data_IF_167319111680
#
_entry.id   IF_167319111680
#
_cell.length_a   1.000
_cell.length_b   1.000
_cell.length_c   1.000
_cell.angle_alpha   90.00
_cell.angle_beta   90.00
_cell.angle_gamma   90.00
#
_symmetry.space_group_name_H-M   'P 1'
#
loop_
_entity.id
_entity.type
_entity.pdbx_description
1 polymer ?
#
# COMPACT_ATOMS: atom_id res chain seq x y z
N UNK A 1 -45.60 48.36 1.25
CA UNK A 1 -45.61 47.15 -0.17
C UNK A 1 -43.85 46.53 -0.24
N UNK A 2 -43.86 45.09 0.06
CA UNK A 2 -42.48 45.08 -0.33
C UNK A 2 -41.98 45.31 -1.59
N UNK A 3 -40.58 45.53 -2.49
CA UNK A 3 -40.58 44.95 -3.14
C UNK A 3 -40.37 43.86 -3.87
N UNK A 4 -40.72 43.57 -5.14
CA UNK A 4 -40.86 41.97 -6.00
C UNK A 4 -39.18 41.77 -5.74
N UNK A 5 -39.14 40.46 -5.85
CA UNK A 5 -37.86 39.69 -5.46
C UNK A 5 -37.68 39.79 -6.90
N UNK A 6 -36.12 39.48 -7.23
CA UNK A 6 -35.82 39.78 -8.13
C UNK A 6 -34.26 38.85 -9.02
N UNK A 7 -34.73 37.72 -8.97
CA UNK A 7 -33.83 36.73 -8.80
C UNK A 7 -32.64 36.89 -9.79
N UNK A 8 -32.31 37.96 -10.77
CA UNK A 8 -30.85 38.13 -11.50
C UNK A 8 -30.44 39.11 -10.74
N UNK A 9 -30.79 39.70 -9.29
CA UNK A 9 -29.38 39.73 -8.31
C UNK A 9 -28.80 38.99 -7.54
N UNK A 10 -29.23 37.61 -7.80
CA UNK A 10 -28.63 36.95 -7.33
C UNK A 10 -27.05 35.99 -8.07
N UNK A 11 -25.61 36.83 -7.19
CA UNK A 11 -24.82 36.41 -8.09
C UNK A 11 -23.73 35.24 -7.31
N UNK A 12 -24.70 34.48 -6.49
CA UNK A 12 -24.13 33.77 -5.42
C UNK A 12 -25.08 32.96 -4.78
N UNK A 13 -24.78 31.42 -4.51
CA UNK A 13 -25.98 30.32 -3.77
C UNK A 13 -26.71 31.10 -2.44
N UNK A 14 -26.29 31.71 -1.78
CA UNK A 14 -26.45 32.17 -0.50
C UNK A 14 -27.30 33.76 -0.90
N UNK A 15 -26.88 34.38 -2.05
CA UNK A 15 -27.54 35.23 -2.68
C UNK A 15 -29.42 34.75 -3.17
N UNK A 16 -28.99 33.88 -3.88
CA UNK A 16 -30.30 33.29 -4.45
C UNK A 16 -31.03 32.47 -3.41
N UNK A 17 -30.94 32.17 -2.27
CA UNK A 17 -31.85 31.56 -1.22
C UNK A 17 -32.35 32.32 -0.78
N UNK A 18 -31.58 34.11 -0.44
CA UNK A 18 -31.89 34.65 0.12
C UNK A 18 -33.39 35.34 -0.90
N UNK A 19 -33.14 35.43 -2.17
CA UNK A 19 -34.15 36.00 -3.02
C UNK A 19 -35.48 34.68 -2.49
N UNK A 20 -34.99 33.49 -2.89
CA UNK A 20 -36.29 32.48 -2.48
C UNK A 20 -37.10 33.06 -1.35
N UNK A 21 -36.19 33.62 -0.09
CA UNK A 21 -36.90 33.77 1.15
C UNK A 21 -37.86 35.02 1.02
N UNK A 22 -37.36 36.36 0.20
CA UNK A 22 -37.59 37.14 -0.17
C UNK A 22 -39.05 36.94 -0.74
N UNK A 23 -39.06 36.21 -1.91
CA UNK A 23 -40.30 35.48 -2.40
C UNK A 23 -41.11 34.72 -1.61
N UNK A 24 -40.48 34.03 -0.31
CA UNK A 24 -41.64 33.50 0.64
C UNK A 24 -42.96 34.92 1.08
N UNK A 25 -42.19 36.00 1.57
CA UNK A 25 -42.40 36.86 2.13
C UNK A 25 -43.32 37.88 1.23
N UNK A 26 -42.89 37.97 -0.07
CA UNK A 26 -43.58 39.02 -0.94
C UNK A 26 -45.06 37.65 -1.18
N UNK A 27 -45.06 36.73 -1.39
CA UNK A 27 -46.49 35.55 -1.06
C UNK A 27 -47.07 36.12 0.01
N UNK A 28 -46.89 36.48 0.80
CA UNK A 28 -47.87 36.49 1.76
C UNK A 28 -47.23 36.17 3.25
N UNK A 29 -45.94 35.55 3.38
CA UNK A 29 -44.96 34.21 4.15
C UNK A 29 -46.02 33.09 4.33
N UNK A 30 -46.35 32.64 3.45
CA UNK A 30 -47.19 31.54 3.64
C UNK A 30 -46.78 29.97 4.96
N UNK A 31 -47.30 29.69 6.11
CA UNK A 31 -46.57 28.80 6.43
C UNK A 31 -45.89 27.41 5.66
N UNK A 32 -44.79 27.08 6.28
CA UNK A 32 -44.07 25.75 5.83
C UNK A 32 -45.03 24.39 5.20
N UNK A 33 -46.38 25.05 6.15
CA UNK A 33 -46.98 23.47 5.80
C UNK A 33 -48.12 23.89 4.90
N UNK A 34 -48.60 24.92 4.64
CA UNK A 34 -49.37 25.25 3.63
C UNK A 34 -48.84 25.07 2.29
N UNK A 35 -47.40 25.84 2.20
CA UNK A 35 -46.73 25.24 0.81
C UNK A 35 -46.53 23.75 0.58
N UNK A 36 -46.19 23.07 1.88
CA UNK A 36 -46.02 21.74 1.82
C UNK A 36 -46.99 21.34 0.92
N UNK A 37 -48.14 21.27 1.11
CA UNK A 37 -49.57 20.85 0.84
C UNK A 37 -49.79 21.34 -0.74
N UNK A 38 -49.37 22.21 -1.04
CA UNK A 38 -49.58 23.24 -2.57
C UNK A 38 -48.26 22.29 -3.50
N UNK A 39 -47.16 22.39 -3.12
CA UNK A 39 -46.38 21.98 -3.52
C UNK A 39 -46.03 20.55 -3.91
N UNK A 40 -46.90 19.90 -3.05
CA UNK A 40 -46.05 18.48 -2.65
C UNK A 40 -44.64 17.92 -2.23
N UNK A 41 -43.94 18.94 -1.76
CA UNK A 41 -42.67 18.74 -0.94
C UNK A 41 -42.65 18.35 0.28
N UNK A 42 -42.26 17.90 0.88
CA UNK A 42 -41.98 17.86 2.29
C UNK A 42 -41.31 18.56 3.12
N UNK A 43 -41.88 19.22 4.10
CA UNK A 43 -41.83 20.49 4.76
C UNK A 43 -40.38 20.57 5.58
N UNK A 44 -39.68 19.17 5.43
CA UNK A 44 -38.17 19.44 5.79
C UNK A 44 -37.23 19.80 4.53
N UNK A 45 -38.07 19.15 3.51
CA UNK A 45 -37.08 19.56 2.17
C UNK A 45 -37.65 21.27 1.85
N UNK A 46 -38.49 21.87 2.31
CA UNK A 46 -38.83 23.47 2.13
C UNK A 46 -37.89 24.10 2.90
N UNK A 47 -37.57 23.78 4.54
CA UNK A 47 -36.73 24.07 5.13
C UNK A 47 -35.48 23.77 4.49
N UNK A 48 -34.95 23.32 4.35
CA UNK A 48 -33.99 23.15 3.85
C UNK A 48 -33.62 23.72 2.42
N UNK A 49 -34.28 23.91 1.82
CA UNK A 49 -34.56 24.70 0.60
C UNK A 49 -34.11 26.27 1.02
N UNK A 50 -34.64 26.77 2.05
CA UNK A 50 -34.56 28.33 2.19
C UNK A 50 -33.81 28.49 3.56
N UNK A 51 -32.98 27.23 3.85
CA UNK A 51 -31.73 27.47 5.02
C UNK A 51 -30.60 28.55 4.39
N UNK A 52 -30.24 29.40 5.58
CA UNK A 52 -29.16 30.38 5.00
C UNK A 52 -27.86 29.47 5.02
N UNK A 53 -27.57 28.83 5.83
CA UNK A 53 -26.83 27.73 6.13
C UNK A 53 -26.04 27.10 4.70
N UNK A 54 -26.77 26.94 3.28
CA UNK A 54 -26.82 26.24 2.25
C UNK A 54 -25.63 26.59 1.62
N UNK A 55 -24.86 25.50 1.28
CA UNK A 55 -23.33 26.09 0.61
C UNK A 55 -23.81 25.07 -1.18
N UNK A 56 -24.67 24.81 -1.44
CA UNK A 56 -25.44 24.29 -2.67
C UNK A 56 -26.59 24.98 -3.22
N UNK A 57 -26.98 25.09 -4.57
CA UNK A 57 -28.41 25.43 -4.97
C UNK A 57 -28.78 24.06 -4.73
N UNK A 58 -30.19 24.65 -4.36
CA UNK A 58 -31.52 23.34 -4.52
C UNK A 58 -31.63 23.07 -5.86
N UNK A 59 -32.14 22.09 -6.63
CA UNK A 59 -32.54 21.02 -7.75
C UNK A 59 -33.07 22.57 -8.23
N UNK A 60 -33.48 22.74 -9.91
CA UNK A 60 -34.58 23.88 -10.62
C UNK A 60 -35.50 23.09 -10.59
N UNK A 61 -35.81 21.54 -10.74
CA UNK A 61 -37.10 21.64 -10.60
C UNK A 61 -37.67 21.60 -8.78
N UNK A 62 -37.17 21.52 -7.88
CA UNK A 62 -37.85 21.97 -6.50
C UNK A 62 -38.12 23.33 -6.79
N UNK A 63 -36.95 24.43 -7.06
CA UNK A 63 -36.90 26.18 -7.10
C UNK A 63 -38.25 26.07 -7.91
N UNK A 64 -38.64 25.80 -9.23
CA UNK A 64 -39.42 25.86 -9.77
C UNK A 64 -41.08 26.07 -9.44
N UNK A 65 -41.16 24.30 -8.34
CA UNK A 65 -42.24 24.18 -7.61
C UNK A 65 -42.51 25.22 -6.39
N UNK A 66 -41.29 25.35 -6.26
CA UNK A 66 -41.64 25.96 -5.43
C UNK A 66 -41.93 27.54 -5.22
N UNK A 67 -41.30 27.66 -6.44
CA UNK A 67 -41.87 29.33 -7.44
C UNK A 67 -43.19 29.62 -7.53
N UNK A 68 -43.23 28.72 -8.22
CA UNK A 68 -45.18 28.22 -8.77
C UNK A 68 -45.65 28.66 -7.59
N UNK A 69 -45.59 27.79 -6.19
CA UNK A 69 -46.70 27.95 -5.51
C UNK A 69 -46.64 29.41 -4.59
N UNK A 70 -45.80 29.93 -4.73
CA UNK A 70 -45.80 31.52 -4.80
C UNK A 70 -46.27 31.77 -5.35
N UNK A 71 -47.26 31.70 -6.51
CA UNK A 71 -47.60 32.59 -7.52
C UNK A 71 -46.80 33.61 -8.75
N UNK A 72 -45.89 32.57 -8.75
CA UNK A 72 -45.05 33.31 -9.55
C UNK A 72 -45.11 31.97 -10.81
N UNK A 73 -45.38 32.45 -12.28
CA UNK A 73 -45.62 31.75 -13.33
C UNK A 73 -45.39 32.38 -14.58
N UNK A 74 -45.38 32.28 -15.68
CA UNK A 74 -44.94 32.11 -16.99
C UNK A 74 -43.82 33.04 -17.22
N UNK A 75 -43.69 33.98 -18.23
CA UNK A 75 -42.35 34.69 -17.72
C UNK A 75 -41.26 35.03 -16.80
N UNK A 76 -41.83 35.12 -15.34
CA UNK A 76 -41.53 35.33 -14.24
C UNK A 76 -41.12 34.37 -13.80
N UNK A 77 -41.14 33.04 -13.56
CA UNK A 77 -40.77 31.28 -13.57
C UNK A 77 -39.56 31.02 -14.55
N UNK A 78 -39.62 31.77 -15.61
CA UNK A 78 -38.38 31.80 -16.52
C UNK A 78 -36.94 32.41 -16.28
N UNK A 79 -37.09 33.93 -15.87
CA UNK A 79 -36.56 34.85 -15.07
C UNK A 79 -35.50 34.16 -13.85
N UNK A 80 -36.62 32.78 -12.99
CA UNK A 80 -35.46 32.28 -11.94
C UNK A 80 -34.99 31.23 -12.27
N UNK A 81 -35.47 30.38 -13.58
CA UNK A 81 -34.81 29.47 -14.13
C UNK A 81 -33.44 30.12 -14.65
N UNK A 82 -33.60 31.38 -15.48
CA UNK A 82 -32.07 31.97 -16.12
C UNK A 82 -31.10 32.26 -14.93
N UNK A 83 -31.70 32.94 -14.00
CA UNK A 83 -31.02 33.26 -12.83
C UNK A 83 -30.18 31.84 -11.71
N UNK A 84 -30.78 31.16 -11.44
CA UNK A 84 -30.64 29.68 -11.51
C UNK A 84 -29.76 28.84 -12.44
N UNK A 85 -29.55 28.98 -13.36
CA UNK A 85 -28.49 28.34 -14.46
C UNK A 85 -27.29 29.47 -14.75
N UNK A 86 -27.23 30.86 -14.70
CA UNK A 86 -26.47 31.79 -14.11
C UNK A 86 -25.50 31.45 -13.14
N UNK A 87 -26.02 31.38 -11.77
CA UNK A 87 -25.84 30.89 -10.33
C UNK A 87 -24.77 29.52 -10.60
N UNK A 88 -25.60 28.72 -10.60
CA UNK A 88 -25.45 27.30 -11.51
C UNK A 88 -23.82 27.26 -11.92
N UNK A 89 -23.85 28.30 -13.34
CA UNK A 89 -22.42 28.02 -14.21
C UNK A 89 -21.60 28.94 -13.51
N UNK A 90 -21.76 30.21 -12.41
CA UNK A 90 -20.82 30.70 -11.35
C UNK A 90 -20.16 29.79 -10.46
N UNK A 91 -21.26 28.88 -9.71
CA UNK A 91 -20.74 27.91 -8.67
C UNK A 91 -19.77 26.67 -9.59
N UNK A 92 -20.75 26.14 -10.79
CA UNK A 92 -19.54 25.61 -11.54
C UNK A 92 -18.54 26.14 -12.10
N UNK A 93 -17.92 26.84 -12.60
CA UNK A 93 -16.50 27.81 -12.77
C UNK A 93 -15.84 27.68 -11.14
N UNK A 94 -16.19 28.40 -10.36
CA UNK A 94 -15.70 28.18 -8.92
C UNK A 94 -15.61 26.95 -8.72
N UNK A 95 -16.71 26.13 -8.88
CA UNK A 95 -16.09 24.51 -8.57
C UNK A 95 -14.91 23.87 -9.70
N UNK A 96 -14.71 24.22 -10.69
CA UNK A 96 -14.15 23.56 -11.82
C UNK A 96 -12.54 24.84 -11.62
N UNK A 97 -12.26 25.80 -10.50
CA UNK A 97 -11.06 26.09 -9.76
C UNK A 97 -10.77 25.26 -9.10
N UNK A 98 -11.85 24.58 -8.39
CA UNK A 98 -11.99 24.10 -7.05
C UNK A 98 -11.61 22.42 -7.27
N UNK A 99 -12.04 22.08 -8.45
CA UNK A 99 -11.52 20.49 -8.78
C UNK A 99 -10.27 20.63 -8.79
N UNK A 100 -9.88 21.64 -10.17
CA UNK A 100 -8.13 21.79 -10.10
C UNK A 100 -7.42 21.29 -8.86
N UNK A 101 -7.85 20.98 -7.80
CA UNK A 101 -7.13 20.65 -6.81
C UNK A 101 -7.57 19.46 -5.66
N UNK A 102 -8.31 18.59 -6.00
CA UNK A 102 -8.47 17.01 -5.78
C UNK A 102 -7.28 16.85 -6.05
N UNK A 103 -6.57 16.56 -4.17
CA UNK A 103 -5.35 15.90 -4.12
C UNK A 103 -5.17 14.51 -4.69
N UNK A 104 -4.57 14.49 -5.84
CA UNK A 104 -4.24 13.02 -6.31
C UNK A 104 -3.01 12.31 -5.32
N UNK A 105 -3.30 10.85 -4.37
CA UNK A 105 -2.66 10.73 -3.39
C UNK A 105 -0.97 10.29 -4.36
N UNK A 106 0.18 10.64 -4.27
CA UNK A 106 1.32 10.23 -4.65
C UNK A 106 2.60 9.68 -3.37
N UNK A 107 1.84 8.81 -2.62
CA UNK A 107 2.09 7.92 -1.69
C UNK A 107 3.72 7.00 -2.36
N UNK A 108 4.21 6.76 -3.62
CA UNK A 108 4.97 6.21 -3.49
C UNK A 108 6.32 6.51 -2.98
N UNK A 109 7.26 5.31 -2.46
CA UNK A 109 8.33 5.78 -2.01
C UNK A 109 9.28 5.93 -2.87
N UNK A 110 10.73 6.67 -2.96
CA UNK A 110 11.91 6.02 -4.03
C UNK A 110 11.49 4.55 -3.82
N UNK A 111 12.55 4.37 -4.81
CA UNK A 111 12.63 2.70 -5.77
C UNK A 111 14.05 3.21 -5.65
N UNK A 112 14.38 1.64 -5.71
CA UNK A 112 15.78 0.93 -6.06
C UNK A 112 16.30 2.28 -7.69
N UNK A 113 17.35 2.45 -7.79
CA UNK A 113 17.56 3.51 -9.01
C UNK A 113 17.98 2.42 -10.32
N UNK A 114 18.33 1.02 -9.72
CA UNK A 114 18.26 0.10 -10.53
C UNK A 114 18.03 -1.63 -10.36
N UNK A 115 16.80 -1.99 -10.72
CA UNK A 115 16.19 -3.33 -10.27
C UNK A 115 17.18 -4.28 -11.24
N UNK A 116 17.48 -5.61 -11.03
CA UNK A 116 18.56 -6.32 -11.84
C UNK A 116 17.48 -7.55 -11.66
N UNK A 117 17.53 -7.98 -13.12
CA UNK A 117 16.71 -9.62 -13.11
C UNK A 117 15.54 -9.94 -12.63
N UNK A 118 14.70 -9.06 -12.74
CA UNK A 118 13.58 -9.29 -12.58
C UNK A 118 12.54 -8.88 -13.88
N UNK A 119 13.29 -8.91 -15.21
CA UNK A 119 12.05 -8.88 -16.30
C UNK A 119 10.87 -9.35 -16.52
N UNK A 120 10.68 -10.91 -15.95
CA UNK A 120 10.30 -12.15 -16.24
C UNK A 120 8.82 -11.61 -15.20
N UNK A 121 9.40 -11.26 -13.69
CA UNK A 121 8.15 -10.51 -12.30
C UNK A 121 8.20 -9.77 -12.95
N UNK A 122 8.47 -8.62 -13.63
CA UNK A 122 7.56 -7.37 -13.75
C UNK A 122 6.43 -7.54 -15.10
N UNK A 123 7.19 -8.13 -16.20
CA UNK A 123 6.42 -8.90 -17.12
C UNK A 123 4.88 -9.98 -16.49
N UNK A 124 4.88 -10.42 -15.62
CA UNK A 124 4.19 -11.05 -15.37
C UNK A 124 3.07 -9.89 -14.35
N UNK A 125 3.89 -9.35 -13.65
CA UNK A 125 3.03 -8.54 -12.82
C UNK A 125 1.95 -7.31 -13.77
N UNK A 126 2.79 -6.93 -14.55
CA UNK A 126 1.65 -6.19 -15.96
C UNK A 126 1.08 -6.78 -16.48
N UNK A 127 0.88 -8.23 -16.63
CA UNK A 127 -0.46 -8.99 -17.21
C UNK A 127 -1.29 -9.42 -16.38
N UNK A 128 -0.92 -9.66 -14.67
CA UNK A 128 -1.93 -9.74 -13.61
C UNK A 128 -2.52 -8.10 -13.44
N UNK A 129 -1.83 -7.55 -13.43
CA UNK A 129 -2.58 -5.65 -13.19
C UNK A 129 -3.81 -5.57 -14.06
N UNK A 130 -3.63 -6.20 -15.08
CA UNK A 130 -4.84 -5.97 -16.08
C UNK A 130 -6.45 -6.86 -15.53
N UNK A 131 -6.07 -7.68 -14.56
CA UNK A 131 -7.39 -8.57 -14.52
C UNK A 131 -7.33 -8.12 -13.09
N UNK A 132 -8.90 -8.17 -12.52
CA UNK A 132 -9.32 -7.78 -11.20
C UNK A 132 -9.12 -8.69 -9.99
N UNK A 133 -8.91 -8.52 -9.59
CA UNK A 133 -8.11 -9.32 -8.02
C UNK A 133 -6.39 -8.16 -7.06
N UNK A 134 -5.95 -8.86 -6.69
CA UNK A 134 -4.69 -8.39 -5.93
C UNK A 134 -3.52 -9.27 -6.23
N UNK A 135 -2.56 -9.06 -6.52
CA UNK A 135 -1.17 -9.91 -6.70
C UNK A 135 -0.03 -10.25 -5.10
N UNK A 136 -0.12 -11.12 -4.79
CA UNK A 136 0.20 -11.34 -3.50
C UNK A 136 2.33 -12.06 -4.08
N UNK A 137 2.97 -11.09 -3.84
CA UNK A 137 4.79 -11.49 -4.11
C UNK A 137 4.92 -11.87 -2.63
N UNK A 138 5.43 -13.18 -3.04
CA UNK A 138 6.48 -14.02 -1.29
C UNK A 138 7.70 -14.20 -1.64
N UNK A 139 8.26 -14.41 -0.20
CA UNK A 139 9.71 -14.86 -0.69
C UNK A 139 9.94 -14.80 0.05
N UNK A 140 11.67 -15.27 0.50
CA UNK A 140 12.47 -15.54 1.67
C UNK A 140 13.36 -13.50 2.20
N UNK A 141 13.24 -13.22 3.07
CA UNK A 141 14.23 -12.09 3.62
C UNK A 141 14.86 -11.83 2.61
N UNK A 142 15.27 -10.52 2.29
CA UNK A 142 15.98 -10.18 1.57
C UNK A 142 16.16 -10.26 -0.33
N UNK A 143 15.34 -11.00 -0.44
CA UNK A 143 14.62 -11.24 -1.95
C UNK A 143 14.78 -10.09 -2.76
N UNK A 144 14.43 -8.93 -2.25
CA UNK A 144 13.91 -7.97 -2.65
C UNK A 144 12.71 -7.99 -3.50
N UNK A 145 11.55 -8.65 -2.21
CA UNK A 145 9.94 -8.15 -2.45
C UNK A 145 9.26 -6.40 -2.89
N UNK A 146 10.19 -5.56 -1.23
CA UNK A 146 9.45 -3.93 -1.62
C UNK A 146 10.25 -3.34 -3.10
N UNK A 147 11.50 -4.18 -3.44
CA UNK A 147 12.43 -3.27 -4.20
C UNK A 147 11.28 -3.75 -5.74
N UNK A 148 11.33 -5.01 -5.75
CA UNK A 148 10.23 -5.00 -7.07
C UNK A 148 9.00 -4.56 -7.18
N UNK A 149 8.15 -3.93 -5.98
CA UNK A 149 7.02 -3.53 -5.83
C UNK A 149 6.79 -1.94 -5.77
N UNK A 150 7.74 -1.65 -5.00
CA UNK A 150 8.22 -0.17 -5.55
C UNK A 150 8.64 0.08 -6.99
N UNK A 151 9.58 -0.79 -7.72
CA UNK A 151 9.83 -0.54 -8.60
C UNK A 151 8.70 -0.49 -10.01
N UNK A 152 7.94 -1.41 -10.04
CA UNK A 152 6.84 -1.76 -10.72
C UNK A 152 5.58 -0.45 -10.34
N UNK A 153 5.43 -0.44 -9.55
CA UNK A 153 4.49 0.22 -9.03
C UNK A 153 4.71 2.00 -9.49
N UNK A 154 5.87 2.05 -9.54
CA UNK A 154 6.26 3.82 -9.85
C UNK A 154 5.99 3.52 -11.98
N UNK A 155 6.49 2.23 -11.98
CA UNK A 155 6.44 2.31 -13.36
C UNK A 155 4.55 2.15 -14.51
N UNK A 156 4.07 1.50 -13.51
CA UNK A 156 2.57 1.15 -13.47
C UNK A 156 1.42 2.50 -13.25
N UNK A 157 2.14 3.45 -12.15
CA UNK A 157 1.81 4.65 -11.92
C UNK A 157 1.25 5.74 -12.93
N UNK A 158 1.72 5.65 -14.01
CA UNK A 158 1.16 6.37 -15.49
C UNK A 158 -0.35 5.78 -15.55
N UNK A 159 -0.75 4.44 -15.48
CA UNK A 159 -1.93 4.03 -15.59
C UNK A 159 -2.99 4.22 -14.47
N UNK A 160 -3.03 4.39 -13.58
CA UNK A 160 -3.54 4.97 -12.60
C UNK A 160 -3.64 6.70 -12.20
N UNK A 161 -4.39 7.00 -13.36
CA UNK A 161 -4.73 8.51 -13.45
C UNK A 161 -5.11 9.13 -11.79
N UNK A 162 -6.23 8.65 -11.02
CA UNK A 162 -6.54 9.17 -9.64
C UNK A 162 -5.67 8.43 -8.77
N UNK A 163 -4.34 7.76 -8.82
CA UNK A 163 -3.58 8.05 -7.70
C UNK A 163 -2.37 6.75 -7.21
N UNK A 164 -1.76 6.99 -6.22
CA UNK A 164 -1.43 5.52 -5.91
C UNK A 164 -0.82 5.91 -4.51
N UNK A 165 -2.15 4.82 -3.83
CA UNK A 165 -1.85 4.42 -2.35
C UNK A 165 -0.35 3.71 -1.81
N UNK A 166 0.31 3.71 -1.24
CA UNK A 166 0.94 3.00 -0.55
C UNK A 166 1.31 3.04 1.00
N UNK A 167 1.09 1.77 1.50
CA UNK A 167 1.76 1.39 3.29
C UNK A 167 2.28 0.38 3.26
N UNK A 168 3.37 0.38 3.99
CA UNK A 168 4.69 -0.76 4.97
C UNK A 168 3.43 -0.86 5.98
N UNK A 169 2.87 -1.78 6.07
CA UNK A 169 1.98 -3.01 7.16
C UNK A 169 2.86 -3.24 8.43
N UNK A 170 3.91 -3.20 8.28
CA UNK A 170 5.18 -3.53 9.32
C UNK A 170 4.65 -5.12 10.04
N UNK A 171 4.37 -5.80 8.88
CA UNK A 171 3.93 -7.18 9.23
C UNK A 171 5.17 -7.71 10.06
N UNK A 172 6.57 -7.62 9.12
CA UNK A 172 7.80 -7.63 10.28
C UNK A 172 8.62 -6.54 10.75
N UNK A 173 8.65 -6.07 11.93
CA UNK A 173 8.98 -5.13 11.92
C UNK A 173 9.57 -5.44 13.40
N UNK A 174 11.12 -4.97 13.83
CA UNK A 174 11.41 -5.37 15.58
C UNK A 174 10.74 -4.50 16.62
N UNK A 175 10.63 -3.18 15.81
CA UNK A 175 10.51 -2.53 17.23
C UNK A 175 8.40 -2.21 17.20
N UNK A 176 8.28 -2.32 16.12
CA UNK A 176 6.43 -2.19 16.08
C UNK A 176 5.75 -2.98 15.84
N UNK A 177 4.75 -3.06 16.06
CA UNK A 177 3.54 -3.95 16.19
C UNK A 177 3.07 -3.88 14.44
N UNK A 178 2.29 -5.14 13.82
CA UNK A 178 1.76 -4.59 12.20
C UNK A 178 0.63 -3.82 12.57
N UNK A 179 0.86 -2.87 11.34
CA UNK A 179 -0.42 -1.71 11.29
C UNK A 179 -1.91 -2.20 12.08
N UNK A 180 -2.83 -1.69 12.67
CA UNK A 180 -4.03 -1.94 12.16
C UNK A 180 -4.94 -1.74 11.07
N UNK A 181 -5.42 -2.94 10.13
CA UNK A 181 -6.14 -2.65 9.05
C UNK A 181 -7.20 -0.77 9.28
N UNK A 182 -7.97 -0.29 10.04
CA UNK A 182 -8.95 0.57 10.39
C UNK A 182 -8.35 1.88 10.52
N UNK A 183 -6.93 1.64 10.91
CA UNK A 183 -5.95 3.07 10.83
C UNK A 183 -5.56 3.25 9.57
N UNK A 184 -4.86 1.84 8.29
CA UNK A 184 -4.70 2.24 6.96
C UNK A 184 -5.94 2.44 6.21
N UNK A 185 -7.06 2.07 6.75
CA UNK A 185 -8.47 2.20 5.89
C UNK A 185 -8.51 4.34 6.49
N UNK A 186 -8.65 4.55 7.82
CA UNK A 186 -8.44 6.05 7.64
C UNK A 186 -7.18 6.74 6.95
N UNK A 187 -6.51 6.55 7.37
CA UNK A 187 -5.08 7.54 5.75
C UNK A 187 -5.49 7.03 5.09
N UNK A 188 -5.94 6.08 4.09
CA UNK A 188 -6.31 5.58 3.16
C UNK A 188 -7.43 7.30 2.42
N UNK A 189 -8.09 7.07 3.24
CA UNK A 189 -9.84 7.57 3.01
C UNK A 189 -9.43 9.32 2.83
N UNK A 190 -8.21 9.37 3.97
CA UNK A 190 -7.90 10.95 3.94
C UNK A 190 -7.25 11.22 2.77
N UNK A 191 -6.28 10.60 2.29
CA UNK A 191 -5.76 10.47 1.20
C UNK A 191 -6.23 10.69 0.15
N UNK A 192 -7.48 10.20 -0.03
CA UNK A 192 -8.86 9.59 -1.46
C UNK A 192 -9.08 11.21 -1.35
N UNK A 193 -9.16 12.03 -0.21
CA UNK A 193 -9.94 13.70 0.03
C UNK A 193 -11.32 12.85 0.24
N UNK A 194 -11.53 11.85 1.16
CA UNK A 194 -13.15 11.71 1.93
C UNK A 194 -13.24 12.43 3.01
N UNK A 195 -13.93 13.27 2.88
CA UNK A 195 -14.02 13.85 4.48
C UNK A 195 -14.68 13.78 5.57
N UNK A 196 -13.92 13.90 6.83
CA UNK A 196 -13.72 13.16 7.98
C UNK A 196 -14.99 12.90 8.23
N UNK A 197 -15.94 13.44 8.12
CA UNK A 197 -17.83 13.09 8.98
C UNK A 197 -17.98 12.29 7.88
N UNK A 198 -17.73 11.94 6.53
CA UNK A 198 -17.97 10.62 5.81
C UNK A 198 -17.47 9.12 6.32
N UNK A 199 -16.08 9.43 7.24
CA UNK A 199 -14.94 8.57 7.43
C UNK A 199 -15.72 7.84 8.98
N UNK A 200 -16.48 6.48 9.08
CA UNK A 200 -17.02 6.38 10.35
C UNK A 200 -15.88 5.84 10.68
N UNK A 201 -15.88 5.62 11.78
CA UNK A 201 -15.60 5.00 13.21
C UNK A 201 -14.62 3.37 12.83
N UNK A 202 -15.68 2.80 12.58
CA UNK A 202 -15.55 1.03 12.73
C UNK A 202 -14.78 0.81 11.00
N UNK A 203 -13.88 -0.48 11.76
CA UNK A 203 -12.86 -0.89 10.47
C UNK A 203 -13.75 -1.72 9.29
N UNK A 204 -15.00 -1.84 9.55
CA UNK A 204 -15.61 -3.05 8.42
C UNK A 204 -16.77 -1.42 7.65
N UNK A 205 -17.30 -0.53 8.34
CA UNK A 205 -17.75 0.72 7.72
C UNK A 205 -16.65 1.68 6.50
N UNK A 206 -15.66 1.70 7.11
CA UNK A 206 -14.37 2.18 6.50
C UNK A 206 -14.02 1.56 5.46
N UNK A 207 -13.72 -0.05 5.46
CA UNK A 207 -13.75 -0.53 4.10
C UNK A 207 -14.84 -0.44 3.40
N UNK A 208 -15.82 -0.19 3.62
CA UNK A 208 -17.17 -0.16 2.68
C UNK A 208 -16.83 0.89 1.70
N UNK A 209 -17.13 1.91 2.74
CA UNK A 209 -16.45 3.79 2.09
C UNK A 209 -15.00 3.69 0.90
N UNK A 210 -14.03 3.09 1.83
CA UNK A 210 -13.00 2.93 1.05
C UNK A 210 -13.56 2.08 -0.51
N UNK A 211 -13.74 0.55 -0.50
CA UNK A 211 -14.46 0.10 -1.86
C UNK A 211 -15.51 0.76 -2.32
N UNK A 212 -16.22 1.69 -2.35
CA UNK A 212 -16.96 2.93 -2.89
C UNK A 212 -16.54 3.56 -3.55
N UNK A 213 -15.58 4.46 -3.42
CA UNK A 213 -14.60 5.47 -3.05
C UNK A 213 -13.61 5.02 -4.64
N UNK A 214 -12.98 3.63 -4.45
CA UNK A 214 -12.26 3.08 -5.43
C UNK A 214 -12.72 2.39 -6.13
N UNK A 215 -14.38 2.13 -6.54
CA UNK A 215 -15.02 1.68 -7.18
C UNK A 215 -15.54 2.48 -8.38
N UNK A 216 -15.54 3.96 -8.40
CA UNK A 216 -15.31 4.56 -9.10
C UNK A 216 -13.82 5.59 -10.08
N UNK A 217 -12.78 4.88 -9.39
CA UNK A 217 -11.36 5.62 -9.43
C UNK A 217 -10.20 4.19 -9.79
N UNK A 218 -9.41 4.68 -10.46
CA UNK A 218 -8.26 4.06 -10.84
C UNK A 218 -7.36 4.07 -10.42
N UNK A 219 -6.89 3.76 -8.98
CA UNK A 219 -6.20 4.20 -7.95
C UNK A 219 -5.19 2.92 -8.20
N UNK A 220 -3.68 2.79 -7.78
CA UNK A 220 -2.93 1.49 -7.57
C UNK A 220 -2.50 1.77 -6.00
N UNK A 221 -3.00 -0.14 -5.39
CA UNK A 221 -2.84 -0.03 -4.05
C UNK A 221 -1.38 -1.31 -4.16
N UNK A 222 -0.34 -0.27 -3.19
CA UNK A 222 0.45 -1.28 -2.64
C UNK A 222 0.51 -1.39 -1.05
N UNK A 223 0.05 -2.43 -0.81
CA UNK A 223 0.23 -2.98 0.89
C UNK A 223 1.80 -4.00 1.07
N UNK A 224 2.72 -3.05 1.32
CA UNK A 224 3.94 -3.47 1.59
C UNK A 224 4.15 -4.16 3.27
N UNK A 225 5.07 -5.33 2.30
CA UNK A 225 5.62 -6.13 4.64
C UNK A 225 4.23 -6.32 4.94
N UNK A 226 3.45 -7.33 4.44
CA UNK A 226 2.08 -7.88 5.10
C UNK A 226 2.25 -8.97 6.11
N UNK A 227 1.50 -9.43 7.48
CA UNK A 227 1.59 -9.84 8.37
C UNK A 227 0.95 -10.89 8.27
N UNK A 228 -0.21 -11.16 7.81
CA UNK A 228 -1.15 -11.95 7.42
C UNK A 228 -2.71 -11.65 6.62
N UNK A 229 -3.42 -12.50 6.43
CA UNK A 229 -4.78 -12.32 5.87
C UNK A 229 -5.27 -11.55 6.31
N UNK A 230 -5.69 -11.77 7.46
CA UNK A 230 -6.79 -10.56 8.14
C UNK A 230 -6.22 -9.05 7.90
N UNK A 231 -5.10 -8.90 8.35
CA UNK A 231 -4.43 -7.58 7.98
C UNK A 231 -5.03 -6.76 6.50
N UNK A 232 -4.48 -7.69 5.46
CA UNK A 232 -4.71 -7.30 3.94
C UNK A 232 -6.51 -7.12 3.38
N UNK A 233 -7.29 -8.63 3.80
CA UNK A 233 -8.75 -8.32 3.42
C UNK A 233 -9.13 -7.46 3.60
N UNK A 234 -9.49 -6.64 4.87
CA UNK A 234 -10.08 -5.37 5.02
C UNK A 234 -9.76 -4.08 3.98
N UNK A 235 -8.76 -4.35 3.31
CA UNK A 235 -7.73 -3.07 2.56
C UNK A 235 -7.82 -3.49 1.22
N UNK A 236 -8.09 -4.83 0.63
CA UNK A 236 -8.53 -5.33 -0.72
C UNK A 236 -9.37 -4.03 -1.40
N UNK A 237 -9.06 -3.52 -2.73
CA UNK A 237 -10.06 -2.82 -3.54
C UNK A 237 -11.14 -3.64 -3.81
N UNK A 238 -12.04 -3.23 -4.95
CA UNK A 238 -12.88 -4.15 -5.17
C UNK A 238 -13.22 -4.88 -7.53
N UNK A 239 -12.07 -3.44 -7.78
CA UNK A 239 -11.83 -3.31 -8.91
C UNK A 239 -10.73 -2.40 -9.16
N UNK A 240 -9.99 -2.06 -8.17
CA UNK A 240 -8.39 -1.30 -8.47
C UNK A 240 -7.56 -2.29 -8.18
N UNK A 241 -6.27 -2.42 -9.20
CA UNK A 241 -5.04 -2.74 -8.78
C UNK A 241 -4.61 -2.70 -8.02
N UNK A 242 -4.19 -3.98 -7.24
CA UNK A 242 -3.76 -4.21 -5.51
C UNK A 242 -2.66 -5.20 -5.69
N UNK A 243 -1.08 -4.61 -5.33
CA UNK A 243 0.09 -5.51 -4.89
C UNK A 243 0.03 -5.39 -3.54
N UNK A 244 0.34 -7.19 -3.15
CA UNK A 244 0.92 -7.03 -1.60
C UNK A 244 2.08 -7.75 -1.58
N UNK A 245 3.11 -7.68 -0.73
CA UNK A 245 4.11 -8.34 -0.48
C UNK A 245 4.24 -8.85 1.01
N UNK A 246 4.66 -10.11 1.15
CA UNK A 246 4.81 -10.85 2.24
C UNK A 246 5.63 -11.51 2.44
N UNK A 247 6.08 -11.80 3.55
CA UNK A 247 7.29 -12.74 4.24
C UNK A 247 6.48 -14.24 4.39
N UNK A 248 5.40 -14.24 4.27
CA UNK A 248 4.49 -15.75 4.60
C UNK A 248 3.57 -15.56 3.26
N UNK A 249 3.29 -17.16 2.82
CA UNK A 249 2.09 -17.47 2.46
C UNK A 249 1.02 -17.01 2.57
N UNK A 250 -0.22 -16.31 2.02
CA UNK A 250 -1.35 -15.67 2.14
C UNK A 250 -2.30 -16.45 1.75
N UNK A 251 -2.52 -18.07 1.68
CA UNK A 251 -3.09 -18.87 0.88
C UNK A 251 -4.85 -18.75 1.05
N UNK A 252 -5.08 -18.36 2.17
CA UNK A 252 -6.37 -17.50 2.49
C UNK A 252 -6.94 -16.69 1.44
N UNK A 253 -5.82 -15.87 1.13
CA UNK A 253 -6.06 -14.34 0.19
C UNK A 253 -6.51 -15.47 -1.46
N UNK A 254 -5.32 -16.42 -1.75
CA UNK A 254 -5.57 -17.08 -3.18
C UNK A 254 -7.27 -17.60 -3.14
N UNK A 255 -7.37 -18.39 -2.20
CA UNK A 255 -8.54 -19.12 -2.24
C UNK A 255 -10.16 -18.51 -1.98
N UNK A 256 -9.90 -17.24 -1.17
CA UNK A 256 -10.84 -16.82 -0.45
C UNK A 256 -11.31 -15.97 -1.43
N UNK A 257 -10.29 -14.64 -2.08
CA UNK A 257 -10.37 -13.41 -2.31
C UNK A 257 -9.60 -13.65 -4.19
N UNK A 258 -9.23 -14.58 -4.04
CA UNK A 258 -8.71 -15.07 -5.94
C UNK A 258 -7.58 -14.48 -6.02
N UNK A 259 -6.88 -14.12 -5.14
CA UNK A 259 -5.70 -13.40 -5.35
C UNK A 259 -4.56 -14.04 -5.81
N UNK A 260 -3.11 -13.46 -6.60
CA UNK A 260 -2.71 -14.25 -7.37
C UNK A 260 -1.34 -14.52 -6.59
N UNK A 261 -0.79 -15.26 -6.66
CA UNK A 261 0.20 -15.61 -6.03
C UNK A 261 1.42 -15.83 -6.33
N UNK A 262 2.57 -14.52 -6.97
CA UNK A 262 3.98 -14.48 -7.15
C UNK A 262 5.31 -14.42 -6.32
N UNK A 263 5.52 -15.39 -6.13
CA UNK A 263 6.69 -15.96 -5.46
C UNK A 263 7.83 -15.45 -6.20
N UNK A 264 8.84 -14.89 -5.48
CA UNK A 264 10.19 -14.65 -5.65
C UNK A 264 11.15 -15.12 -5.10
N UNK A 265 12.19 -15.67 -6.36
CA UNK A 265 13.49 -16.62 -6.09
C UNK A 265 14.35 -15.50 -5.82
N UNK A 266 15.26 -15.69 -5.81
CA UNK A 266 16.94 -15.34 -5.51
C UNK A 266 17.34 -15.05 -6.99
N UNK A 267 18.23 -14.15 -7.23
CA UNK A 267 18.89 -13.68 -8.75
C UNK A 267 19.47 -15.35 -8.94
N UNK A 268 19.44 -15.53 -10.45
CA UNK A 268 20.70 -16.26 -10.69
C UNK A 268 21.67 -15.63 -10.88
N UNK A 269 22.58 -16.50 -11.29
CA UNK A 269 24.31 -16.10 -10.50
C UNK A 269 24.85 -15.11 -12.29
N UNK A 270 24.11 -14.82 -13.32
CA UNK A 270 24.25 -13.92 -14.09
C UNK A 270 23.57 -12.56 -13.51
N UNK A 271 22.52 -12.87 -13.01
CA UNK A 271 21.71 -11.37 -12.57
C UNK A 271 22.31 -10.71 -11.35
N UNK A 272 22.77 -11.65 -10.69
CA UNK A 272 23.75 -11.35 -9.16
C UNK A 272 24.98 -10.78 -9.37
N UNK A 273 25.75 -11.47 -10.49
CA UNK A 273 26.37 -10.34 -11.38
C UNK A 273 26.35 -8.71 -11.35
N UNK A 274 25.33 -8.99 -12.46
CA UNK A 274 25.05 -7.61 -12.73
C UNK A 274 24.33 -6.91 -11.62
N UNK A 275 24.03 -6.91 -10.68
CA UNK A 275 23.89 -6.09 -9.62
C UNK A 275 24.93 -6.00 -9.13
N UNK A 276 25.92 -7.02 -8.16
CA UNK A 276 27.23 -6.39 -7.68
C UNK A 276 27.93 -5.66 -8.64
N UNK A 277 27.81 -5.41 -10.24
CA UNK A 277 28.57 -4.82 -10.49
C UNK A 277 27.99 -3.06 -11.01
N UNK A 278 26.82 -3.16 -11.17
CA UNK A 278 25.77 -1.98 -10.85
C UNK A 278 26.52 -1.01 -9.89
N UNK A 279 26.25 -1.76 -8.20
CA UNK A 279 26.30 -1.47 -7.30
C UNK A 279 27.69 -0.73 -6.96
N UNK A 280 28.52 -1.12 -7.91
CA UNK A 280 30.03 -1.16 -7.44
C UNK A 280 30.39 0.20 -8.48
N UNK A 281 29.66 0.38 -9.66
CA UNK A 281 29.75 1.79 -10.60
C UNK A 281 30.90 1.12 -11.52
N UNK A 282 31.31 1.93 -12.54
CA UNK A 282 32.15 2.21 -13.59
C UNK A 282 33.27 2.51 -13.29
N UNK A 283 34.29 2.18 -13.16
CA UNK A 283 35.34 2.73 -13.02
C UNK A 283 37.11 2.10 -12.84
N UNK A 284 38.12 3.11 -12.49
CA UNK A 284 39.21 2.36 -12.63
C UNK A 284 39.61 1.53 -10.41
N UNK A 285 38.91 2.36 -9.91
CA UNK A 285 38.82 2.24 -8.42
C UNK A 285 37.44 1.28 -8.19
N UNK A 286 36.56 0.75 -9.34
CA UNK A 286 35.74 -0.07 -9.20
C UNK A 286 36.58 -1.50 -10.10
N UNK A 287 37.17 -1.23 -10.83
CA UNK A 287 37.88 -2.59 -11.46
C UNK A 287 39.29 -2.76 -10.41
N UNK A 288 39.85 -2.29 -10.04
CA UNK A 288 40.72 -2.64 -8.87
C UNK A 288 40.13 -3.38 -7.71
N UNK A 289 38.90 -3.02 -7.09
CA UNK A 289 38.43 -3.73 -5.98
C UNK A 289 38.03 -5.15 -6.30
N UNK A 290 37.11 -4.93 -7.24
CA UNK A 290 36.91 -6.59 -7.97
C UNK A 290 38.01 -7.42 -8.38
N UNK A 291 38.96 -7.15 -9.34
CA UNK A 291 40.40 -7.45 -9.68
C UNK A 291 39.38 -8.19 -10.87
N UNK A 292 41.04 -8.62 -11.35
CA UNK A 292 40.84 -9.03 -13.03
C UNK A 292 40.89 -10.71 -12.27
N UNK A 293 39.66 -11.92 -12.54
CA UNK A 293 39.43 -13.02 -12.17
C UNK A 293 38.11 -13.42 -11.51
N UNK A 294 38.68 -15.02 -10.92
CA UNK A 294 37.20 -15.47 -10.30
C UNK A 294 36.55 -14.82 -8.99
N UNK A 295 37.09 -13.81 -8.58
CA UNK A 295 36.93 -13.18 -6.83
C UNK A 295 35.40 -12.80 -6.78
N UNK A 296 35.14 -12.22 -7.99
CA UNK A 296 33.50 -11.65 -7.83
C UNK A 296 32.56 -12.53 -8.41
N UNK A 297 33.30 -13.54 -9.25
CA UNK A 297 32.02 -14.70 -9.56
C UNK A 297 32.60 -15.68 -7.83
N UNK A 298 33.30 -15.78 -6.66
CA UNK A 298 32.94 -16.12 -5.57
C UNK A 298 32.54 -15.44 -4.80
N UNK A 299 32.34 -14.42 -4.64
CA UNK A 299 31.83 -13.17 -3.90
C UNK A 299 30.19 -13.45 -4.26
N UNK A 300 29.34 -13.40 -5.62
CA UNK A 300 28.24 -13.91 -5.75
C UNK A 300 27.87 -15.09 -4.82
N UNK A 301 28.80 -16.56 -5.78
CA UNK A 301 28.50 -17.74 -5.43
C UNK A 301 27.83 -17.75 -3.32
N UNK A 302 28.70 -16.94 -3.03
CA UNK A 302 29.18 -16.82 -1.15
C UNK A 302 27.29 -16.42 -1.15
N UNK A 303 27.68 -14.93 -1.80
CA UNK A 303 25.77 -14.16 -1.25
C UNK A 303 24.93 -15.50 -1.96
N UNK A 304 25.39 -16.73 -2.69
CA UNK A 304 23.76 -17.29 -3.33
C UNK A 304 22.55 -16.82 -3.66
N UNK A 305 23.21 -15.77 -4.74
CA UNK A 305 21.90 -15.10 -4.85
C UNK A 305 20.99 -13.85 -4.42
N UNK A 306 21.10 -13.54 -3.26
CA UNK A 306 20.52 -12.96 -2.53
C UNK A 306 20.76 -11.64 -2.60
N UNK A 307 19.62 -10.32 -2.92
CA UNK A 307 19.80 -9.24 -3.15
C UNK A 307 20.57 -8.81 -2.53
N UNK A 308 20.04 -8.72 -0.89
CA UNK A 308 20.81 -8.28 0.37
C UNK A 308 21.71 -8.31 0.36
N UNK A 309 22.46 -9.75 0.79
CA UNK A 309 23.65 -9.60 0.94
C UNK A 309 24.43 -9.19 -0.35
N UNK A 310 24.28 -9.33 -1.37
CA UNK A 310 25.24 -8.50 -2.64
C UNK A 310 25.07 -6.88 -2.04
N UNK A 311 24.01 -6.54 -2.10
CA UNK A 311 24.06 -4.91 -1.61
C UNK A 311 25.15 -4.35 -0.76
N UNK A 312 24.88 -5.35 0.47
CA UNK A 312 25.69 -5.55 1.81
C UNK A 312 27.17 -5.40 1.51
N UNK A 313 27.05 -6.73 0.63
CA UNK A 313 29.05 -6.89 -0.21
C UNK A 313 29.17 -5.72 -0.96
N UNK A 314 28.63 -5.16 -1.70
CA UNK A 314 29.17 -3.92 -2.92
C UNK A 314 29.16 -2.75 -1.63
N UNK A 315 28.60 -2.32 -0.62
CA UNK A 315 28.76 -1.51 -0.17
C UNK A 315 29.99 -1.44 1.30
N UNK A 316 30.34 -3.02 1.50
CA UNK A 316 31.54 -2.75 2.20
C UNK A 316 32.44 -2.68 0.90
N UNK A 317 32.68 -2.84 0.11
CA UNK A 317 33.41 -2.82 -1.42
C UNK A 317 33.92 -1.53 -1.50
N UNK A 318 32.66 -0.36 -1.96
CA UNK A 318 32.69 0.92 -2.17
C UNK A 318 32.68 1.47 -0.50
N UNK A 319 32.73 1.45 0.56
CA UNK A 319 32.86 1.90 1.71
C UNK A 319 34.65 1.95 1.87
N UNK A 320 35.49 0.45 2.24
CA UNK A 320 36.49 0.20 2.16
C UNK A 320 37.72 -0.13 0.75
N UNK A 321 38.15 0.85 0.68
CA UNK A 321 38.75 0.83 -0.51
C UNK A 321 39.78 0.03 -0.75
N UNK A 322 40.86 -0.28 0.91
CA UNK A 322 41.70 -1.48 0.84
C UNK A 322 40.91 -3.01 0.52
N UNK A 323 39.77 -3.07 0.84
CA UNK A 323 39.14 -4.26 0.61
C UNK A 323 39.00 -4.96 -0.68
N UNK A 324 39.16 -5.85 -1.19
CA UNK A 324 39.55 -6.57 -1.86
C UNK A 324 38.12 -7.74 -1.89
N UNK A 325 37.64 -8.15 -3.35
CA UNK A 325 36.23 -9.17 -3.57
C UNK A 325 37.02 -10.58 -2.99
N UNK A 326 38.15 -10.59 -3.42
CA UNK A 326 38.88 -12.11 -2.92
C UNK A 326 39.07 -12.06 -1.30
N UNK A 327 39.16 -11.18 -0.31
CA UNK A 327 39.32 -10.93 1.01
C UNK A 327 37.78 -11.03 1.52
N UNK A 328 36.99 -10.45 1.06
CA UNK A 328 35.70 -10.18 1.48
C UNK A 328 35.11 -11.60 0.93
N UNK A 329 35.58 -12.35 -0.11
CA UNK A 329 34.85 -13.67 0.08
C UNK A 329 35.44 -14.50 0.59
N UNK A 330 36.73 -14.23 1.13
CA UNK A 330 37.18 -15.28 2.61
C UNK A 330 36.71 -15.04 3.96
N UNK A 331 36.33 -13.85 3.91
CA UNK A 331 35.85 -13.77 5.06
C UNK A 331 34.32 -14.23 5.49
N UNK A 332 33.59 -13.76 4.43
CA UNK A 332 32.07 -14.85 3.88
C UNK A 332 31.80 -16.11 3.87
N UNK A 333 33.52 -16.43 3.78
CA UNK A 333 33.61 -18.40 4.27
C UNK A 333 33.93 -18.44 5.34
N UNK A 334 34.30 -18.19 6.30
CA UNK A 334 34.63 -17.72 7.58
C UNK A 334 33.48 -17.50 8.30
N UNK A 335 33.14 -16.46 8.44
CA UNK A 335 31.50 -15.70 9.31
C UNK A 335 30.52 -15.05 7.99
N UNK A 336 29.78 -15.83 7.33
CA UNK A 336 28.57 -14.83 6.33
C UNK A 336 28.09 -14.25 6.73
N UNK A 337 27.84 -14.32 8.42
CA UNK A 337 26.51 -13.32 8.33
C UNK A 337 27.42 -12.16 9.58
N UNK A 338 28.41 -12.27 10.02
CA UNK A 338 28.89 -11.19 10.49
C UNK A 338 29.72 -10.42 9.23
N UNK A 339 30.25 -10.60 8.00
CA UNK A 339 31.10 -10.30 7.14
C UNK A 339 29.66 -9.61 6.11
N UNK A 340 28.58 -9.61 6.59
CA UNK A 340 27.65 -8.64 5.52
C UNK A 340 26.69 -8.08 6.93
N UNK A 341 27.12 -7.69 7.91
CA UNK A 341 26.34 -7.09 8.74
C UNK A 341 26.71 -5.57 8.67
N UNK A 342 25.48 -5.20 8.59
CA UNK A 342 25.26 -3.72 8.73
C UNK A 342 24.84 -2.78 9.87
N UNK A 343 25.20 -1.59 10.46
CA UNK A 343 24.51 -0.83 11.24
C UNK A 343 23.09 -0.53 11.43
N UNK A 344 23.20 -0.72 10.38
CA UNK A 344 21.51 -0.59 10.09
C UNK A 344 20.54 -1.91 9.81
N UNK A 345 19.56 -1.90 11.26
CA UNK A 345 18.87 -3.07 10.83
C UNK A 345 17.75 -3.21 10.18
N UNK A 346 17.51 -2.84 9.13
CA UNK A 346 16.42 -2.66 8.12
C UNK A 346 17.45 -3.12 7.20
N UNK A 347 18.51 -3.46 7.15
CA UNK A 347 19.56 -3.47 5.72
C UNK A 347 20.47 -4.67 6.60
N UNK A 348 20.06 -5.32 7.51
CA UNK A 348 20.77 -6.45 8.60
C UNK A 348 20.33 -7.77 8.16
N UNK A 349 21.29 -8.67 7.80
CA UNK A 349 20.20 -9.97 7.13
C UNK A 349 20.70 -10.67 8.81
N UNK A 350 21.03 -10.43 9.29
CA UNK A 350 20.60 -11.66 10.72
C UNK A 350 19.85 -11.06 11.54
N UNK A 351 19.40 -9.50 12.05
CA UNK A 351 18.17 -9.33 12.20
C UNK A 351 16.96 -9.32 11.03
N UNK A 352 16.98 -9.59 9.86
CA UNK A 352 16.18 -10.18 8.87
C UNK A 352 15.75 -11.33 8.78
N UNK A 353 16.43 -12.39 9.41
CA UNK A 353 16.08 -13.68 9.43
C UNK A 353 15.57 -14.06 10.84
N UNK A 354 16.32 -13.39 12.04
CA UNK A 354 15.68 -13.49 13.18
C UNK A 354 14.45 -12.80 12.76
N UNK A 355 13.71 -12.03 12.46
CA UNK A 355 11.86 -11.45 12.59
C UNK A 355 11.43 -12.01 11.66
N UNK A 356 12.19 -13.25 10.70
CA UNK A 356 10.73 -14.30 10.14
C UNK A 356 10.82 -15.26 10.99
N UNK A 357 12.43 -16.11 11.90
CA UNK A 357 12.23 -17.16 12.56
C UNK A 357 11.44 -16.59 14.14
N UNK A 358 11.49 -16.00 14.74
CA UNK A 358 10.92 -15.45 15.85
C UNK A 358 9.24 -15.78 15.88
N UNK A 359 8.82 -15.34 14.60
CA UNK A 359 7.13 -15.76 14.44
C UNK A 359 7.19 -17.29 13.90
N UNK A 360 8.26 -18.11 14.53
CA UNK A 360 7.56 -19.63 14.32
C UNK A 360 7.19 -19.87 15.61
N UNK A 361 5.99 -21.30 15.71
CA UNK A 361 5.99 -22.06 16.59
C UNK A 361 7.28 -22.52 16.90
N UNK A 362 7.50 -22.85 18.91
CA UNK A 362 8.92 -23.11 18.91
C UNK A 362 8.80 -25.10 18.42
N UNK A 363 8.27 -25.69 17.68
CA UNK A 363 8.77 -26.80 17.22
C UNK A 363 9.05 -26.49 15.81
N UNK A 364 8.55 -25.21 15.01
CA UNK A 364 8.89 -25.04 13.47
C UNK A 364 10.24 -24.46 14.20
N UNK A 365 10.84 -23.81 15.34
CA UNK A 365 12.00 -22.82 15.48
C UNK A 365 13.04 -24.07 15.92
N UNK A 366 12.49 -25.25 16.42
CA UNK A 366 13.52 -26.91 16.65
C UNK A 366 13.93 -27.83 15.00
N UNK A 367 12.78 -27.55 14.36
CA UNK A 367 13.28 -28.00 13.38
C UNK A 367 13.99 -26.91 12.37
N UNK A 368 13.80 -26.03 12.14
CA UNK A 368 14.94 -24.75 11.78
C UNK A 368 16.11 -24.75 11.83
N UNK A 369 16.07 -25.20 13.56
CA UNK A 369 18.03 -25.25 14.21
C UNK A 369 18.64 -26.73 13.58
N UNK A 370 18.05 -27.70 13.83
CA UNK A 370 18.12 -28.83 13.18
C UNK A 370 18.77 -28.70 11.82
N UNK A 371 17.86 -28.35 10.67
CA UNK A 371 18.21 -28.19 8.99
C UNK A 371 19.71 -27.62 9.41
N UNK A 372 20.36 -26.91 9.89
CA UNK A 372 21.41 -26.51 10.34
C UNK A 372 23.14 -26.91 10.06
N UNK A 373 22.58 -28.08 10.89
CA UNK A 373 23.37 -28.71 11.97
C UNK A 373 23.56 -30.48 10.64
N UNK A 374 22.59 -30.40 9.97
CA UNK A 374 22.51 -31.96 9.45
C UNK A 374 22.58 -32.22 7.66
N UNK A 375 22.33 -33.29 7.14
CA UNK A 375 21.89 -33.68 6.35
C UNK A 375 20.79 -33.01 6.01
N UNK A 376 19.70 -32.81 5.01
CA UNK A 376 18.28 -32.17 4.60
C UNK A 376 17.49 -33.15 4.74
N UNK A 377 16.88 -33.25 5.69
CA UNK A 377 15.61 -34.06 6.59
C UNK A 377 14.49 -33.86 5.27
N UNK A 378 13.79 -34.95 5.46
CA UNK A 378 12.69 -34.79 4.72
C UNK A 378 11.78 -34.21 5.57
N UNK A 379 11.33 -33.09 5.25
CA UNK A 379 10.88 -31.82 6.10
C UNK A 379 9.32 -32.36 6.00
N UNK A 380 8.33 -32.73 6.77
CA UNK A 380 7.63 -33.29 6.96
C UNK A 380 6.79 -32.53 8.40
N UNK A 381 5.38 -32.95 8.49
CA UNK A 381 4.33 -32.55 9.33
C UNK A 381 3.88 -31.00 9.66
N UNK A 382 3.02 -30.31 10.60
CA UNK A 382 2.95 -29.19 10.70
C UNK A 382 4.19 -28.36 11.19
N UNK A 383 4.94 -28.46 11.55
CA UNK A 383 6.80 -27.70 11.67
C UNK A 383 7.31 -27.53 10.33
N UNK A 384 7.52 -28.79 9.13
CA UNK A 384 7.93 -28.62 8.37
C UNK A 384 6.95 -27.30 7.27
N UNK A 385 5.86 -27.38 7.07
CA UNK A 385 4.37 -26.84 6.96
C UNK A 385 5.00 -25.62 6.77
N UNK A 386 4.89 -25.11 8.74
CA UNK A 386 5.44 -23.90 8.55
C UNK A 386 6.09 -23.13 8.27
N UNK A 387 7.56 -24.12 8.21
CA UNK A 387 8.39 -23.33 7.46
C UNK A 387 8.41 -22.83 6.23
N UNK A 388 7.91 -24.03 5.17
CA UNK A 388 7.75 -23.52 3.72
C UNK A 388 6.81 -21.99 3.59
N UNK A 389 5.91 -22.09 4.54
CA UNK A 389 4.87 -20.88 4.54
C UNK A 389 5.62 -19.66 4.98
N UNK A 390 6.68 -20.18 6.09
CA UNK A 390 7.35 -18.41 6.73
C UNK A 390 8.33 -18.15 5.45
N UNK A 391 8.62 -18.82 4.12
CA UNK A 391 9.52 -18.73 3.12
C UNK A 391 10.75 -19.10 3.69
N UNK A 392 11.08 -19.87 4.83
CA UNK A 392 12.52 -20.29 5.45
C UNK A 392 13.04 -21.47 4.44
N UNK A 393 11.93 -22.32 3.92
CA UNK A 393 12.55 -23.23 3.20
C UNK A 393 11.70 -23.07 1.65
N UNK A 394 12.64 -23.39 0.77
CA UNK A 394 11.87 -23.71 -0.72
C UNK A 394 10.84 -25.09 -1.00
N UNK A 395 9.47 -25.14 -1.24
CA UNK A 395 8.77 -26.50 -1.47
C UNK A 395 8.64 -27.24 -2.41
N UNK A 396 9.76 -27.39 -3.81
CA UNK A 396 10.20 -27.95 -4.58
C UNK A 396 11.57 -29.14 -4.07
N UNK A 397 12.20 -28.90 -3.19
CA UNK A 397 13.15 -29.44 -2.29
C UNK A 397 13.54 -28.94 -0.94
N UNK A 398 12.98 -29.43 -0.08
CA UNK A 398 12.91 -28.75 1.46
C UNK A 398 14.82 -28.47 1.47
N UNK A 399 14.98 -27.40 0.85
CA UNK A 399 16.42 -27.04 0.84
C UNK A 399 16.42 -25.50 1.71
N UNK A 400 17.16 -25.54 2.88
CA UNK A 400 17.86 -24.19 3.20
C UNK A 400 18.47 -23.30 2.51
N UNK A 401 18.12 -21.96 2.16
CA UNK A 401 19.43 -21.02 1.72
C UNK A 401 20.50 -20.81 2.02
N UNK A 402 21.20 -21.14 1.31
CA UNK A 402 22.78 -21.47 2.24
C UNK A 402 23.03 -20.13 3.46
N UNK A 403 22.89 -18.92 3.13
CA UNK A 403 22.50 -17.95 4.18
C UNK A 403 21.74 -18.17 5.52
N UNK A 404 20.51 -18.92 5.15
CA UNK A 404 19.86 -19.53 6.13
C UNK A 404 19.96 -21.06 6.75
N UNK A 405 20.90 -21.24 6.36
CA UNK A 405 21.22 -22.64 6.78
C UNK A 405 22.80 -22.06 7.80
N UNK A 406 23.36 -21.21 7.39
CA UNK A 406 24.39 -20.49 8.75
C UNK A 406 23.93 -20.20 9.71
N UNK A 407 22.75 -19.38 9.19
CA UNK A 407 21.60 -18.70 10.36
C UNK A 407 21.45 -20.23 11.24
N UNK A 408 20.81 -20.56 11.00
CA UNK A 408 20.33 -21.88 11.38
C UNK A 408 21.43 -22.34 11.92
N UNK A 409 22.37 -22.60 11.96
CA UNK A 409 23.88 -23.68 12.79
C UNK A 409 24.30 -22.57 13.51
N UNK A 410 24.12 -21.17 13.58
CA UNK A 410 24.76 -20.60 14.83
C UNK A 410 23.65 -20.43 15.73
N UNK A 411 22.32 -20.69 15.30
CA UNK A 411 21.33 -20.69 16.44
C UNK A 411 21.35 -21.88 17.19
N UNK A 412 21.66 -23.42 17.11
CA UNK A 412 21.88 -24.28 17.17
C UNK A 412 23.23 -24.38 18.18
N UNK A 413 24.08 -24.12 17.79
CA UNK A 413 25.62 -23.70 18.80
C UNK A 413 25.04 -23.17 20.04
N UNK A 414 24.07 -21.57 19.31
CA UNK A 414 23.85 -21.14 20.94
C UNK A 414 22.71 -21.94 21.94
N UNK A 415 22.47 -22.72 21.79
CA UNK A 415 21.36 -23.05 22.46
C UNK A 415 21.85 -24.39 22.83
N UNK A 416 22.92 -25.25 22.41
CA UNK A 416 23.97 -25.98 23.11
C UNK A 416 24.73 -25.50 24.27
N UNK A 417 25.28 -23.99 23.93
CA UNK A 417 25.94 -23.60 25.12
C UNK A 417 25.11 -22.89 25.94
N UNK A 418 23.72 -23.22 26.54
CA UNK A 418 23.02 -23.03 27.35
C UNK A 418 23.46 -23.86 28.53
N UNK A 419 24.34 -23.85 29.86
CA UNK A 419 24.15 -25.12 30.46
C UNK A 419 22.61 -25.73 31.18
N UNK A 420 22.12 -26.78 30.91
CA UNK A 420 21.17 -27.13 31.40
C UNK A 420 20.97 -26.68 32.73
N UNK A 421 19.40 -26.05 32.96
CA UNK A 421 19.23 -26.04 34.09
C UNK A 421 19.22 -27.24 34.91
N UNK A 422 19.95 -26.89 36.30
CA UNK A 422 20.85 -28.03 37.42
C UNK A 422 19.08 -27.93 37.72
N UNK A 423 18.77 -28.79 37.77
CA UNK A 423 17.35 -29.51 38.76
C UNK A 423 17.96 -30.00 39.99
N UNK A 424 18.26 -28.57 40.89
CA UNK A 424 18.24 -28.81 42.42
C UNK A 424 17.14 -29.06 42.45
N UNK A 425 16.57 -30.66 42.79
CA UNK A 425 15.54 -30.95 43.96
C UNK A 425 16.03 -30.56 44.97
N UNK A 426 15.00 -29.66 45.60
CA UNK A 426 15.23 -29.65 47.02
C UNK A 426 13.28 -29.95 47.54
#
# INVERSE_FOLDING_TARGET
MTAEPDPARATSVGGFVQELRLLKIWAGDPPLRRLSRDSGLARSTLGDLLSPRRDRLPSLDLVLRYVGVCGVTGERAAAWRSAWREVHARDGAGSAAAAERAVVPRQLPGGPAHLVGRDRELALLDRLADEPGAVVVTGMPGVGKTALATAWARQAARDHPNGQLYVNLRGVDPARAPLDPGAVLHGFLVALDVPPWRIPPETDARAAVYRSVLASRRVLVVLDNAASVEQVRPLLPASSTCLVTSRVQLDGLVVGEGARPLPLDVLTSAAAGLLLSQRLGAGPAAARRVGAGPAAARLVDRCAGLPLALTAAAARLAQQPWLSAAALAAELRAAPLDALSTDDPATNLRTSFFLSYRRLTDGAQRLFRLLGTGPEPVIGGAAGRELVRAQLVTGRSPALHPLLRCYAAELARSVEDRPAPVLHVA
#
